data_IF_747873910753
#
_entry.id   IF_747873910753
#
_cell.length_a   1.000
_cell.length_b   1.000
_cell.length_c   1.000
_cell.angle_alpha   90.00
_cell.angle_beta   90.00
_cell.angle_gamma   90.00
#
_symmetry.space_group_name_H-M   'P 1'
#
loop_
_entity.id
_entity.type
_entity.pdbx_description
1 polymer ?
#
# COMPACT_ATOMS: atom_id res chain seq x y z
N UNK A 1 -26.54 13.65 -62.11
CA UNK A 1 -27.20 14.75 -61.20
C UNK A 1 -27.74 14.00 -60.25
N UNK A 2 -27.32 14.53 -59.21
CA UNK A 2 -27.62 14.44 -57.82
C UNK A 2 -29.31 14.14 -57.38
N UNK A 3 -29.45 12.92 -56.64
CA UNK A 3 -30.65 13.05 -55.39
C UNK A 3 -30.00 12.87 -54.41
N UNK A 4 -30.69 13.92 -53.30
CA UNK A 4 -30.36 13.50 -51.50
C UNK A 4 -30.97 12.43 -51.09
N UNK A 5 -30.80 11.58 -50.56
CA UNK A 5 -31.15 10.96 -49.34
C UNK A 5 -30.97 11.08 -48.42
N UNK A 6 -31.72 11.75 -47.58
CA UNK A 6 -31.86 12.22 -46.10
C UNK A 6 -32.34 10.99 -45.25
N UNK A 7 -31.32 11.11 -44.23
CA UNK A 7 -31.46 9.24 -43.21
C UNK A 7 -31.63 10.39 -41.59
N UNK A 8 -32.72 10.06 -41.89
CA UNK A 8 -33.26 10.90 -40.07
C UNK A 8 -33.49 10.08 -39.03
N UNK A 9 -32.39 10.59 -37.91
CA UNK A 9 -32.32 9.70 -36.67
C UNK A 9 -33.24 9.43 -35.95
N UNK A 10 -33.74 8.36 -36.47
CA UNK A 10 -35.10 7.72 -34.95
C UNK A 10 -34.50 7.75 -33.96
N UNK A 11 -34.87 8.47 -32.74
CA UNK A 11 -34.46 8.64 -31.06
C UNK A 11 -35.63 7.84 -30.81
N UNK A 12 -35.54 6.06 -30.92
CA UNK A 12 -36.41 5.85 -29.79
C UNK A 12 -35.80 5.84 -28.70
N UNK A 13 -36.25 6.26 -27.91
CA UNK A 13 -35.95 6.09 -25.74
C UNK A 13 -36.44 5.10 -25.44
N UNK A 14 -35.33 3.87 -25.00
CA UNK A 14 -36.01 3.10 -24.14
C UNK A 14 -35.41 3.27 -23.04
N UNK A 15 -36.12 3.11 -22.07
CA UNK A 15 -35.87 2.93 -20.34
C UNK A 15 -34.80 1.98 -19.98
N UNK A 16 -33.82 2.74 -18.82
CA UNK A 16 -33.13 1.72 -18.91
C UNK A 16 -33.41 0.37 -17.58
N UNK A 17 -32.40 -0.57 -17.97
CA UNK A 17 -32.38 -1.85 -17.22
C UNK A 17 -31.89 -1.35 -15.72
N UNK A 18 -32.71 -1.65 -14.97
CA UNK A 18 -32.53 -1.48 -13.20
C UNK A 18 -31.19 -2.56 -13.06
N UNK A 19 -29.85 -2.17 -12.83
CA UNK A 19 -28.56 -3.09 -12.31
C UNK A 19 -29.12 -3.88 -11.36
N UNK A 20 -29.13 -4.89 -11.42
CA UNK A 20 -29.55 -6.07 -10.14
C UNK A 20 -28.17 -5.80 -8.86
N UNK A 21 -28.67 -5.37 -7.32
CA UNK A 21 -27.53 -5.35 -6.34
C UNK A 21 -26.61 -6.46 -6.07
N UNK A 22 -25.91 -6.01 -5.47
CA UNK A 22 -24.26 -6.77 -5.09
C UNK A 22 -24.90 -8.50 -4.19
N UNK A 23 -23.84 -9.24 -4.83
CA UNK A 23 -24.10 -9.77 -3.38
C UNK A 23 -23.62 -10.04 -2.03
N UNK A 24 -24.32 -10.21 -1.26
CA UNK A 24 -24.02 -10.26 0.04
C UNK A 24 -22.78 -10.69 0.50
N UNK A 25 -21.94 -10.38 0.82
CA UNK A 25 -20.16 -11.22 1.11
C UNK A 25 -20.83 -11.56 2.55
N UNK A 26 -20.64 -12.77 2.71
CA UNK A 26 -20.16 -13.40 4.14
C UNK A 26 -19.27 -12.94 4.96
N UNK A 27 -19.08 -12.79 6.68
CA UNK A 27 -18.25 -12.35 7.33
C UNK A 27 -17.20 -13.62 6.99
N UNK A 28 -15.79 -13.44 6.72
CA UNK A 28 -14.94 -14.53 7.22
C UNK A 28 -14.08 -14.44 8.19
N UNK A 29 -14.91 -13.94 9.39
CA UNK A 29 -14.46 -14.38 10.81
C UNK A 29 -15.32 -14.07 11.78
N UNK A 30 -15.90 -14.97 12.55
CA UNK A 30 -16.49 -15.01 13.70
C UNK A 30 -18.09 -15.61 13.35
N UNK A 31 -18.38 -16.91 13.71
CA UNK A 31 -19.30 -17.62 14.72
C UNK A 31 -19.70 -18.85 14.61
N UNK A 32 -19.08 -19.77 15.12
CA UNK A 32 -19.92 -20.98 15.18
C UNK A 32 -19.03 -21.87 16.18
N UNK A 33 -20.16 -21.46 17.24
CA UNK A 33 -19.45 -21.98 18.91
C UNK A 33 -21.06 -23.48 18.52
N UNK A 34 -20.86 -24.27 18.16
CA UNK A 34 -21.24 -25.42 18.27
C UNK A 34 -20.32 -26.80 19.10
N UNK A 35 -20.90 -27.25 19.89
CA UNK A 35 -20.26 -28.40 20.43
C UNK A 35 -20.17 -29.42 19.94
N UNK A 36 -19.55 -30.24 19.99
CA UNK A 36 -19.88 -32.23 20.15
C UNK A 36 -18.24 -32.70 20.02
N UNK A 37 -18.18 -33.56 21.51
CA UNK A 37 -18.42 -34.50 21.62
C UNK A 37 -18.55 -35.79 20.99
N UNK A 38 -17.76 -36.59 21.14
CA UNK A 38 -17.09 -38.07 20.70
C UNK A 38 -18.63 -38.62 20.24
N UNK A 39 -18.29 -39.49 19.15
CA UNK A 39 -18.93 -40.95 18.68
C UNK A 39 -20.00 -41.18 18.39
N UNK A 40 -19.70 -41.66 17.03
CA UNK A 40 -20.45 -43.61 16.58
C UNK A 40 -20.12 -43.57 15.10
N UNK A 41 -19.75 -44.27 14.57
CA UNK A 41 -19.81 -45.78 13.66
C UNK A 41 -21.23 -45.55 12.75
N UNK A 42 -20.66 -45.83 11.45
CA UNK A 42 -22.14 -46.73 10.89
C UNK A 42 -21.54 -46.68 9.21
N UNK A 43 -21.68 -47.41 8.63
CA UNK A 43 -21.29 -48.11 7.43
C UNK A 43 -21.65 -48.05 6.26
N UNK A 44 -21.25 -47.91 4.98
CA UNK A 44 -21.05 -48.64 4.01
C UNK A 44 -22.38 -48.28 3.15
N UNK A 45 -22.08 -47.92 1.61
CA UNK A 45 -22.34 -48.19 0.38
C UNK A 45 -21.93 -47.74 -0.95
N UNK A 46 -21.35 -48.90 -1.57
CA UNK A 46 -21.45 -48.41 -3.54
C UNK A 46 -22.74 -49.28 -3.52
N UNK A 47 -22.73 -48.36 -4.73
CA UNK A 47 -23.84 -49.10 -5.80
C UNK A 47 -23.66 -49.31 -6.88
N UNK A 48 -22.99 -50.10 -7.14
CA UNK A 48 -23.10 -50.74 -8.78
C UNK A 48 -23.81 -52.48 -8.59
N UNK A 49 -25.35 -52.45 -9.58
CA UNK A 49 -25.53 -53.42 -10.13
C UNK A 49 -27.03 -52.84 -11.22
N UNK A 50 -26.65 -53.19 -12.32
CA UNK A 50 -27.39 -54.40 -12.94
C UNK A 50 -29.30 -54.44 -12.58
N UNK A 51 -29.69 -54.90 -13.68
CA UNK A 51 -29.62 -55.70 -14.36
C UNK A 51 -31.49 -55.67 -14.78
N UNK A 52 -31.45 -56.43 -16.18
CA UNK A 52 -33.10 -57.03 -16.76
C UNK A 52 -34.34 -56.17 -17.16
N UNK A 53 -34.87 -56.35 -17.97
CA UNK A 53 -35.02 -57.22 -19.19
C UNK A 53 -35.40 -57.02 -20.15
N UNK A 54 -34.65 -57.92 -21.06
CA UNK A 54 -35.35 -58.09 -22.45
C UNK A 54 -35.37 -59.38 -23.07
N UNK A 55 -36.82 -59.77 -23.46
CA UNK A 55 -37.74 -60.51 -23.99
C UNK A 55 -37.78 -60.91 -25.18
N UNK A 56 -37.13 -62.14 -25.35
CA UNK A 56 -37.69 -62.74 -26.41
C UNK A 56 -37.47 -62.91 -28.39
N UNK A 57 -36.81 -63.64 -28.39
CA UNK A 57 -36.76 -64.46 -29.73
C UNK A 57 -36.48 -64.45 -31.08
N UNK A 58 -35.91 -64.42 -31.91
CA UNK A 58 -35.62 -65.07 -32.97
C UNK A 58 -36.52 -64.39 -34.72
N UNK A 59 -35.59 -64.51 -35.32
CA UNK A 59 -35.63 -64.91 -37.22
C UNK A 59 -34.35 -65.06 -37.69
N UNK A 60 -34.43 -65.85 -38.71
CA UNK A 60 -33.21 -66.53 -39.28
C UNK A 60 -33.12 -66.13 -40.86
N UNK A 61 -31.76 -65.73 -41.21
CA UNK A 61 -31.22 -66.34 -42.59
C UNK A 61 -30.86 -65.43 -43.91
N UNK A 62 -29.66 -65.55 -44.48
CA UNK A 62 -29.32 -65.45 -45.35
C UNK A 62 -28.86 -63.96 -46.05
N UNK A 63 -27.80 -63.94 -46.88
CA UNK A 63 -27.18 -63.81 -48.21
C UNK A 63 -26.34 -62.22 -48.40
N UNK A 64 -25.24 -62.71 -48.68
CA UNK A 64 -24.28 -62.31 -49.05
C UNK A 64 -24.44 -61.00 -50.56
N UNK A 65 -24.17 -59.56 -50.48
CA UNK A 65 -24.31 -58.70 -51.48
C UNK A 65 -22.81 -58.07 -51.07
N UNK A 66 -21.76 -57.94 -51.92
CA UNK A 66 -20.80 -57.22 -52.27
C UNK A 66 -21.70 -55.52 -53.30
N UNK A 67 -21.02 -54.51 -52.51
CA UNK A 67 -21.60 -52.71 -53.27
C UNK A 67 -20.75 -52.14 -53.01
N UNK A 68 -19.75 -51.94 -53.74
CA UNK A 68 -18.50 -51.18 -54.03
C UNK A 68 -19.56 -49.35 -54.12
N UNK A 69 -19.22 -49.11 -52.53
CA UNK A 69 -18.74 -47.12 -52.81
C UNK A 69 -18.06 -46.36 -52.59
N UNK A 70 -17.71 -45.89 -53.58
CA UNK A 70 -16.77 -44.47 -53.95
C UNK A 70 -17.15 -43.41 -52.92
N UNK A 71 -15.84 -43.14 -52.30
CA UNK A 71 -15.63 -41.87 -50.85
C UNK A 71 -16.60 -40.69 -51.62
N UNK A 72 -16.83 -40.18 -51.24
CA UNK A 72 -17.16 -38.03 -51.63
C UNK A 72 -16.11 -37.51 -50.74
N UNK A 73 -15.39 -37.18 -51.03
CA UNK A 73 -14.05 -35.96 -50.61
C UNK A 73 -14.57 -35.19 -49.60
N UNK A 74 -14.05 -35.05 -48.48
CA UNK A 74 -14.07 -34.17 -47.25
C UNK A 74 -12.88 -34.61 -46.16
N UNK A 75 -12.34 -33.51 -45.80
CA UNK A 75 -11.48 -33.85 -44.40
C UNK A 75 -12.14 -34.73 -43.39
N UNK A 76 -11.76 -35.24 -42.39
CA UNK A 76 -12.54 -36.00 -41.17
C UNK A 76 -12.40 -34.74 -40.67
N UNK A 77 -13.67 -34.41 -39.68
CA UNK A 77 -13.80 -33.39 -38.95
C UNK A 77 -14.04 -34.03 -37.36
N UNK A 78 -13.40 -35.20 -37.10
CA UNK A 78 -13.38 -35.86 -35.72
C UNK A 78 -12.23 -36.70 -36.10
N UNK A 79 -11.04 -37.02 -34.86
CA UNK A 79 -9.76 -38.05 -34.80
C UNK A 79 -10.74 -39.33 -34.86
N UNK A 80 -10.13 -40.34 -35.04
CA UNK A 80 -10.39 -41.65 -35.87
C UNK A 80 -10.27 -42.02 -33.58
N UNK A 81 -11.57 -42.63 -33.22
CA UNK A 81 -11.63 -43.46 -32.05
C UNK A 81 -10.77 -44.58 -32.04
N UNK A 82 -9.89 -44.49 -31.93
CA UNK A 82 -9.02 -45.88 -31.53
C UNK A 82 -9.56 -46.31 -30.58
N UNK A 83 -10.33 -47.67 -31.00
CA UNK A 83 -10.94 -48.92 -30.08
C UNK A 83 -9.72 -49.80 -29.27
N UNK A 84 -9.05 -49.66 -28.04
CA UNK A 84 -8.05 -50.24 -27.52
C UNK A 84 -8.53 -51.67 -27.47
N UNK A 85 -7.77 -51.94 -28.70
CA UNK A 85 -7.84 -54.00 -28.40
C UNK A 85 -6.28 -53.95 -28.04
N UNK A 86 -7.10 -54.94 -26.74
CA UNK A 86 -5.82 -55.45 -25.63
C UNK A 86 -4.47 -55.49 -26.25
N UNK A 87 -3.80 -54.92 -25.31
CA UNK A 87 -2.46 -54.91 -25.37
C UNK A 87 -2.10 -56.04 -24.48
N UNK A 88 -0.95 -56.68 -24.96
CA UNK A 88 -1.14 -58.00 -24.48
C UNK A 88 0.86 -57.67 -24.00
N UNK A 89 0.85 -58.12 -22.64
CA UNK A 89 1.72 -57.39 -21.27
C UNK A 89 2.85 -56.99 -21.81
N UNK A 90 2.54 -55.94 -21.34
CA UNK A 90 4.04 -54.78 -21.21
C UNK A 90 5.00 -54.72 -20.15
N UNK A 91 6.42 -55.70 -20.84
CA UNK A 91 7.74 -55.89 -20.08
C UNK A 91 8.37 -56.01 -21.24
N UNK A 92 7.91 -56.25 -22.59
CA UNK A 92 9.05 -56.44 -23.58
C UNK A 92 8.26 -55.62 -25.30
N UNK A 93 8.17 -54.47 -25.16
CA UNK A 93 7.14 -53.49 -26.11
C UNK A 93 8.36 -54.17 -27.17
N UNK A 94 7.48 -54.28 -28.65
CA UNK A 94 8.22 -54.87 -29.80
C UNK A 94 9.56 -53.57 -30.35
N UNK A 95 10.76 -54.38 -30.07
CA UNK A 95 11.63 -54.10 -30.23
C UNK A 95 12.26 -53.91 -31.42
N UNK A 96 11.50 -54.27 -32.34
CA UNK A 96 11.97 -53.88 -34.15
C UNK A 96 11.81 -52.80 -34.08
N UNK A 97 10.39 -51.93 -33.63
CA UNK A 97 9.94 -51.14 -33.80
C UNK A 97 10.44 -50.28 -32.66
N UNK A 98 11.15 -50.45 -31.94
CA UNK A 98 12.22 -49.20 -30.97
C UNK A 98 13.45 -49.01 -32.10
N UNK A 99 13.77 -49.70 -32.68
CA UNK A 99 15.01 -50.00 -33.50
C UNK A 99 14.36 -49.09 -34.77
N UNK A 100 14.01 -49.53 -35.46
CA UNK A 100 13.36 -48.65 -36.48
C UNK A 100 13.32 -46.97 -36.34
N UNK A 101 12.35 -47.20 -35.33
CA UNK A 101 12.07 -45.84 -34.56
C UNK A 101 13.55 -44.93 -34.19
N UNK A 102 14.34 -45.30 -33.78
CA UNK A 102 15.78 -45.00 -33.33
C UNK A 102 16.58 -44.64 -34.67
N UNK A 103 16.66 -45.46 -35.90
CA UNK A 103 16.93 -44.88 -36.99
C UNK A 103 16.53 -43.99 -37.63
N UNK A 104 15.00 -44.07 -37.85
CA UNK A 104 14.74 -42.84 -38.42
C UNK A 104 14.72 -41.93 -37.22
N UNK A 105 15.00 -41.62 -36.24
CA UNK A 105 15.18 -40.41 -35.56
C UNK A 105 16.72 -39.91 -36.15
N UNK A 106 17.41 -41.13 -35.81
CA UNK A 106 18.96 -40.97 -36.16
C UNK A 106 19.44 -40.35 -37.31
N UNK A 107 18.34 -41.08 -38.58
CA UNK A 107 18.26 -40.31 -40.14
C UNK A 107 18.00 -38.70 -39.81
N UNK A 108 16.68 -38.39 -39.04
CA UNK A 108 16.52 -37.13 -39.39
C UNK A 108 17.13 -36.31 -38.78
N UNK A 109 18.01 -36.27 -37.64
CA UNK A 109 18.84 -36.05 -36.73
C UNK A 109 20.34 -35.46 -37.69
N UNK A 110 20.67 -36.38 -38.18
CA UNK A 110 21.43 -36.45 -39.57
C UNK A 110 21.39 -35.13 -40.45
N UNK A 111 20.05 -34.88 -40.97
CA UNK A 111 19.79 -34.32 -41.96
C UNK A 111 19.31 -32.93 -41.18
N UNK A 112 18.88 -32.55 -40.27
CA UNK A 112 18.77 -31.84 -39.61
C UNK A 112 19.19 -31.69 -37.61
N UNK A 113 19.67 -31.16 -37.47
CA UNK A 113 19.85 -31.38 -35.80
C UNK A 113 18.77 -30.29 -34.98
N UNK A 114 18.06 -29.39 -36.23
CA UNK A 114 17.34 -28.51 -35.38
C UNK A 114 15.35 -29.26 -35.70
N UNK A 115 15.34 -30.10 -36.07
CA UNK A 115 13.92 -31.06 -35.84
C UNK A 115 13.51 -31.21 -34.41
N UNK A 116 14.11 -31.68 -33.38
CA UNK A 116 13.56 -31.61 -32.63
C UNK A 116 13.39 -30.12 -31.62
N UNK A 117 13.64 -28.90 -32.22
CA UNK A 117 14.19 -27.84 -31.38
C UNK A 117 12.41 -26.85 -31.26
N UNK A 118 11.53 -27.56 -31.30
CA UNK A 118 9.85 -26.91 -31.28
C UNK A 118 9.98 -26.25 -30.05
N UNK A 119 10.73 -26.46 -28.97
CA UNK A 119 10.44 -25.15 -27.65
C UNK A 119 11.25 -24.27 -27.90
N UNK A 120 12.47 -24.20 -28.76
CA UNK A 120 13.34 -23.12 -29.28
C UNK A 120 12.31 -22.13 -29.97
N UNK A 121 11.55 -22.46 -30.86
CA UNK A 121 10.77 -21.55 -31.96
C UNK A 121 9.52 -21.25 -30.73
N UNK A 122 8.80 -22.39 -29.99
CA UNK A 122 7.50 -22.20 -29.51
C UNK A 122 7.69 -20.49 -28.98
N UNK A 123 8.73 -20.59 -28.15
CA UNK A 123 8.60 -18.91 -27.70
C UNK A 123 8.73 -17.93 -28.75
N UNK A 124 9.45 -17.81 -30.06
CA UNK A 124 9.63 -16.96 -30.92
C UNK A 124 8.30 -17.01 -31.59
N UNK A 125 7.53 -17.73 -31.73
CA UNK A 125 5.76 -18.07 -32.09
C UNK A 125 4.72 -17.68 -31.11
N UNK A 126 5.06 -17.43 -30.05
CA UNK A 126 4.27 -16.41 -28.78
C UNK A 126 4.36 -15.39 -29.80
N UNK A 127 2.92 -14.18 -29.95
CA UNK A 127 2.46 -13.44 -30.35
C UNK A 127 3.49 -12.68 -29.00
N UNK A 128 4.52 -11.36 -29.64
CA UNK A 128 4.90 -10.50 -28.04
C UNK A 128 3.79 -9.91 -27.76
N UNK A 129 3.40 -10.13 -26.73
CA UNK A 129 2.52 -9.72 -25.67
C UNK A 129 3.07 -7.51 -26.11
N UNK A 130 1.92 -6.90 -26.74
CA UNK A 130 2.50 -5.08 -26.36
C UNK A 130 1.63 -5.14 -25.35
N UNK A 131 2.96 -4.67 -23.97
CA UNK A 131 2.18 -4.39 -22.86
C UNK A 131 1.38 -3.38 -23.07
N UNK A 132 0.42 -3.61 -22.79
CA UNK A 132 -0.97 -2.61 -23.10
C UNK A 132 -1.09 -1.42 -21.95
N UNK A 133 -1.97 -0.77 -21.61
CA UNK A 133 -1.97 0.28 -20.77
C UNK A 133 -2.47 -0.49 -19.68
N UNK A 134 -3.63 -1.39 -20.11
CA UNK A 134 -4.52 -2.19 -18.63
C UNK A 134 -3.59 -2.93 -18.17
N UNK A 135 -2.33 -4.25 -18.51
CA UNK A 135 -1.24 -4.76 -17.95
C UNK A 135 -0.07 -4.24 -17.20
N UNK A 136 -0.21 -2.76 -16.89
CA UNK A 136 0.64 -1.85 -16.54
C UNK A 136 -0.25 -1.56 -14.92
N UNK A 137 -1.68 -1.03 -15.45
CA UNK A 137 -2.57 -1.00 -14.29
C UNK A 137 -2.51 -2.39 -13.58
N UNK A 138 -2.44 -3.75 -14.20
CA UNK A 138 -2.41 -4.99 -13.33
C UNK A 138 -1.59 -5.29 -12.33
N UNK A 139 -0.43 -4.52 -12.46
CA UNK A 139 0.44 -4.33 -11.19
C UNK A 139 -0.01 -4.32 -9.76
N UNK A 140 -0.11 -5.46 -8.76
CA UNK A 140 -0.32 -4.80 -7.78
C UNK A 140 -0.17 -3.53 -7.04
N UNK A 141 -1.31 -2.87 -6.51
CA UNK A 141 -1.73 -1.68 -5.98
C UNK A 141 -0.02 -0.82 -5.04
N UNK A 142 0.53 -1.95 -4.10
CA UNK A 142 1.17 -1.87 -3.47
C UNK A 142 2.55 -2.13 -3.00
N UNK A 143 3.11 -3.00 -4.40
CA UNK A 143 4.30 -3.17 -4.62
C UNK A 143 5.36 -2.31 -4.84
N UNK A 144 5.23 -1.08 -5.66
CA UNK A 144 5.94 -0.09 -6.00
C UNK A 144 6.51 0.11 -4.86
N UNK A 145 5.18 0.39 -3.98
CA UNK A 145 6.10 1.04 -2.73
C UNK A 145 6.92 0.26 -1.85
N UNK A 146 6.41 -0.89 -1.81
CA UNK A 146 7.26 -1.72 -0.79
C UNK A 146 9.03 -1.66 -0.91
N UNK A 147 8.82 -1.88 -2.86
CA UNK A 147 10.03 -2.28 -3.56
C UNK A 147 10.57 -1.11 -3.26
N UNK A 148 9.81 0.40 -3.36
CA UNK A 148 10.69 1.82 -2.76
C UNK A 148 11.32 2.02 -1.70
N UNK A 149 10.52 1.14 -0.96
CA UNK A 149 10.95 1.17 0.60
C UNK A 149 11.68 0.20 1.23
N UNK A 150 11.65 -0.59 0.24
CA UNK A 150 12.86 -1.47 0.54
C UNK A 150 14.36 -1.11 0.43
N UNK A 151 13.99 -0.42 -0.91
CA UNK A 151 15.48 0.47 -1.27
C UNK A 151 15.60 1.84 -0.48
N UNK A 152 14.66 2.40 -0.10
CA UNK A 152 14.77 3.49 1.11
C UNK A 152 15.75 2.77 2.10
N UNK A 153 15.42 1.72 2.60
CA UNK A 153 16.05 1.20 3.73
C UNK A 153 17.57 0.42 3.44
N UNK A 154 17.74 0.17 2.55
CA UNK A 154 19.24 -0.31 1.80
C UNK A 154 19.99 0.97 2.12
N UNK A 155 19.60 2.08 1.53
CA UNK A 155 20.47 3.54 1.30
C UNK A 155 20.11 3.59 3.02
N UNK A 156 19.49 3.72 3.56
CA UNK A 156 19.85 4.46 5.21
C UNK A 156 20.48 2.99 6.19
N UNK A 157 20.76 1.76 5.84
CA UNK A 157 21.39 1.00 6.57
C UNK A 157 22.85 1.33 6.20
N UNK A 158 23.10 1.94 4.60
CA UNK A 158 24.83 2.06 4.53
C UNK A 158 24.97 3.29 4.99
N UNK A 159 23.98 4.24 4.86
CA UNK A 159 24.65 5.36 5.78
C UNK A 159 24.98 5.25 6.87
N UNK A 160 23.93 4.50 7.69
CA UNK A 160 24.23 4.12 9.05
C UNK A 160 26.09 3.45 9.12
N UNK A 161 25.89 2.27 8.69
CA UNK A 161 27.28 1.81 8.39
C UNK A 161 28.60 2.56 8.06
N UNK A 162 28.40 3.66 7.27
CA UNK A 162 29.24 4.67 6.82
C UNK A 162 29.49 5.77 8.33
N UNK A 163 28.20 5.92 8.85
CA UNK A 163 28.45 7.16 10.40
C UNK A 163 28.69 5.88 10.93
N UNK A 164 28.77 4.98 11.53
CA UNK A 164 29.07 3.92 12.12
C UNK A 164 31.07 3.93 12.08
N UNK A 165 30.98 3.38 10.89
CA UNK A 165 32.92 3.64 10.20
C UNK A 165 33.01 5.10 10.66
N UNK A 166 32.54 6.20 10.49
CA UNK A 166 33.25 7.20 10.69
C UNK A 166 33.22 7.79 12.26
N UNK A 167 31.83 7.08 13.16
CA UNK A 167 32.63 7.14 14.15
C UNK A 167 33.67 6.32 15.25
N UNK A 168 33.82 5.36 14.55
CA UNK A 168 34.71 4.42 14.89
C UNK A 168 36.17 4.62 14.16
N UNK A 169 36.21 5.62 13.74
CA UNK A 169 37.57 6.14 13.01
C UNK A 169 38.16 7.68 13.97
N UNK A 170 36.84 8.27 14.11
CA UNK A 170 37.37 9.26 15.22
C UNK A 170 37.44 8.90 16.45
N UNK A 171 36.84 7.79 16.83
CA UNK A 171 37.23 7.35 18.42
C UNK A 171 38.56 7.03 18.31
N UNK A 172 39.15 5.89 17.39
CA UNK A 172 40.57 5.41 17.01
C UNK A 172 41.10 6.69 16.34
N UNK A 173 40.88 7.90 16.15
CA UNK A 173 41.62 8.62 15.38
C UNK A 173 42.47 9.38 16.07
N UNK A 174 42.59 9.21 17.26
CA UNK A 174 43.53 9.95 18.50
C UNK A 174 44.81 8.72 18.80
N UNK A 175 44.60 7.76 18.53
CA UNK A 175 45.64 6.91 18.24
C UNK A 175 46.18 6.72 16.51
N UNK A 176 46.01 7.09 15.85
CA UNK A 176 46.10 6.96 14.38
C UNK A 176 46.52 8.33 13.83
N UNK A 177 46.12 9.57 14.70
CA UNK A 177 46.53 11.15 14.14
C UNK A 177 47.82 11.22 13.23
N UNK A 178 48.85 10.58 13.44
CA UNK A 178 50.02 10.85 12.58
C UNK A 178 50.48 9.53 11.69
N UNK A 179 49.08 8.97 11.20
CA UNK A 179 49.59 7.91 9.99
C UNK A 179 48.18 8.45 8.81
N UNK A 180 48.70 8.62 7.62
CA UNK A 180 47.95 9.28 6.43
C UNK A 180 46.56 8.13 6.38
N UNK A 181 46.08 8.92 5.58
CA UNK A 181 44.60 8.79 5.85
C UNK A 181 44.26 8.26 4.41
N UNK A 182 44.16 6.80 3.73
CA UNK A 182 44.03 6.43 2.24
C UNK A 182 41.82 6.08 2.10
N UNK A 183 41.77 6.92 1.10
CA UNK A 183 40.52 6.67 0.94
C UNK A 183 40.23 5.94 -0.63
N UNK A 184 39.96 4.64 -1.14
CA UNK A 184 40.19 4.32 -2.31
C UNK A 184 38.71 5.07 -3.26
N UNK A 185 39.40 5.95 -4.33
CA UNK A 185 38.49 6.34 -5.44
C UNK A 185 36.92 5.78 -5.22
N UNK A 186 36.33 4.76 -5.15
CA UNK A 186 35.42 3.93 -5.36
C UNK A 186 34.66 4.69 -3.80
N UNK A 187 35.36 4.20 -2.54
CA UNK A 187 34.60 5.04 -1.53
C UNK A 187 34.66 6.08 -1.71
N UNK A 188 35.27 7.25 -2.31
CA UNK A 188 35.21 8.43 -2.75
C UNK A 188 33.63 9.10 -3.19
N UNK A 189 33.69 8.37 -4.58
CA UNK A 189 32.27 8.73 -5.03
C UNK A 189 31.10 8.05 -4.72
N UNK A 190 31.58 7.04 -3.67
CA UNK A 190 29.90 6.31 -3.34
C UNK A 190 29.68 7.27 -2.10
N UNK A 191 30.88 8.21 -0.98
CA UNK A 191 30.78 8.93 -0.44
C UNK A 191 30.10 10.26 -0.93
N UNK A 192 30.24 10.69 -2.48
CA UNK A 192 29.52 12.05 -2.98
C UNK A 192 27.89 11.86 -3.25
N UNK A 193 27.98 10.43 -3.63
CA UNK A 193 27.03 9.92 -4.40
C UNK A 193 25.66 10.25 -2.96
N UNK A 194 26.25 9.68 -1.50
CA UNK A 194 25.22 9.47 -0.73
C UNK A 194 25.05 10.89 -0.14
N UNK A 195 26.06 12.11 -0.14
CA UNK A 195 26.02 13.40 0.41
C UNK A 195 24.90 13.78 -0.75
N UNK A 196 25.07 13.66 -2.46
CA UNK A 196 24.09 14.07 -2.96
C UNK A 196 22.67 13.57 -2.93
N UNK A 197 22.52 12.35 -2.65
CA UNK A 197 21.16 11.95 -2.34
C UNK A 197 20.84 12.34 -1.50
N UNK A 198 22.04 12.27 -0.20
CA UNK A 198 20.91 13.09 1.12
C UNK A 198 20.43 14.24 1.27
N UNK A 199 21.07 15.31 0.39
CA UNK A 199 20.42 16.74 0.17
C UNK A 199 19.61 16.86 -1.11
N UNK A 200 19.55 15.74 -2.02
CA UNK A 200 18.06 15.82 -2.71
C UNK A 200 17.00 14.96 -1.65
N UNK A 201 17.05 14.40 -1.18
CA UNK A 201 15.82 13.74 -0.19
C UNK A 201 15.87 15.18 1.19
N UNK A 202 16.51 15.61 1.51
CA UNK A 202 16.59 16.79 2.77
C UNK A 202 15.62 17.93 1.91
N UNK A 203 15.94 18.28 0.27
CA UNK A 203 15.38 19.51 -0.26
C UNK A 203 14.10 18.79 -0.57
N UNK A 204 13.62 17.67 -0.88
CA UNK A 204 12.31 17.35 -1.08
C UNK A 204 11.84 16.92 0.29
N UNK A 205 12.12 16.51 1.27
CA UNK A 205 11.78 16.70 2.39
C UNK A 205 11.11 18.14 2.93
N UNK A 206 11.74 19.07 2.61
CA UNK A 206 11.74 20.46 3.25
C UNK A 206 10.40 21.02 2.01
N UNK A 207 10.30 20.57 1.10
CA UNK A 207 9.54 20.64 0.16
C UNK A 207 8.00 20.12 0.70
N UNK A 208 8.39 19.35 0.99
CA UNK A 208 7.36 18.06 1.65
C UNK A 208 6.37 18.84 2.91
N UNK A 209 7.69 18.92 3.42
CA UNK A 209 7.69 19.56 4.81
C UNK A 209 6.63 21.30 4.60
N UNK A 210 7.27 21.99 3.85
CA UNK A 210 6.59 23.41 3.34
C UNK A 210 4.81 22.82 3.03
N UNK A 211 4.82 21.61 2.02
CA UNK A 211 3.12 21.72 1.81
C UNK A 211 2.39 20.55 2.72
N UNK A 212 3.01 20.11 3.70
CA UNK A 212 2.86 19.28 4.92
C UNK A 212 2.28 20.46 5.90
N UNK A 213 2.71 21.49 6.17
CA UNK A 213 2.13 22.57 7.10
C UNK A 213 0.75 22.88 6.82
N UNK A 214 -0.07 22.41 5.59
CA UNK A 214 -1.32 22.61 6.21
C UNK A 214 -2.09 21.96 6.81
N UNK A 215 -1.43 20.78 8.08
CA UNK A 215 -1.80 19.32 8.12
C UNK A 215 -3.25 19.53 8.91
N UNK A 216 -4.12 19.48 8.90
CA UNK A 216 -5.57 19.41 9.44
C UNK A 216 -5.22 20.28 10.82
N UNK A 217 -6.50 20.33 11.68
CA UNK A 217 -6.47 20.99 12.41
C UNK A 217 -5.33 21.25 13.87
N UNK A 218 -4.90 20.50 13.82
CA UNK A 218 -3.37 20.60 14.99
C UNK A 218 -2.45 21.29 14.48
N UNK A 219 -2.33 21.56 13.25
CA UNK A 219 -1.18 22.41 12.74
C UNK A 219 -1.86 23.72 12.13
N UNK A 220 -3.72 23.84 12.50
CA UNK A 220 -4.09 25.38 12.59
C UNK A 220 -4.10 25.78 14.18
N UNK A 221 -4.09 25.02 14.87
CA UNK A 221 -3.77 25.47 16.66
C UNK A 221 -2.07 26.04 16.59
N UNK A 222 -1.62 25.07 16.42
CA UNK A 222 0.24 25.34 16.47
C UNK A 222 0.13 26.45 15.63
N UNK A 223 0.07 27.11 14.35
CA UNK A 223 0.11 27.95 13.82
C UNK A 223 -0.70 29.05 14.29
N UNK A 224 -1.88 29.37 15.01
CA UNK A 224 -2.45 29.99 15.91
C UNK A 224 -1.43 30.52 17.18
N UNK A 225 -0.93 29.42 17.94
CA UNK A 225 -0.29 29.86 18.73
C UNK A 225 0.77 30.66 18.59
N UNK A 226 1.50 29.71 17.76
CA UNK A 226 2.82 30.57 16.81
C UNK A 226 2.71 31.83 16.39
N UNK A 227 1.49 32.53 16.10
CA UNK A 227 1.27 33.93 15.66
C UNK A 227 0.73 34.70 16.79
N UNK A 228 0.57 34.37 17.82
CA UNK A 228 0.36 34.75 18.88
C UNK A 228 1.38 35.28 20.17
N UNK A 229 2.38 33.91 20.03
CA UNK A 229 3.32 34.64 20.16
C UNK A 229 4.62 34.97 19.63
N UNK A 230 4.16 35.35 18.72
CA UNK A 230 4.74 36.21 17.47
C UNK A 230 4.20 37.30 17.92
N UNK A 231 3.23 37.57 18.12
CA UNK A 231 2.49 39.20 18.46
C UNK A 231 3.03 39.82 19.83
N UNK A 232 3.01 38.81 20.79
CA UNK A 232 3.86 39.11 22.28
C UNK A 232 5.56 39.53 21.81
N UNK A 233 6.15 39.00 21.35
CA UNK A 233 7.75 39.02 21.49
C UNK A 233 7.87 40.62 20.85
N UNK A 234 6.82 40.77 19.22
CA UNK A 234 7.12 42.01 18.76
C UNK A 234 6.34 43.31 19.51
N UNK A 235 5.64 42.74 20.83
CA UNK A 235 5.09 43.67 21.68
C UNK A 235 6.63 43.99 22.52
N UNK A 236 7.05 42.96 22.73
CA UNK A 236 7.96 43.36 24.25
C UNK A 236 9.01 43.97 23.65
N UNK A 237 9.30 43.15 22.26
CA UNK A 237 10.72 43.91 21.44
C UNK A 237 10.46 45.88 21.03
N UNK A 238 9.13 45.99 21.00
CA UNK A 238 8.54 47.20 20.71
C UNK A 238 8.63 48.13 22.22
N UNK A 239 8.69 47.56 23.11
CA UNK A 239 8.42 47.67 24.52
C UNK A 239 9.61 48.76 24.29
N UNK A 240 10.97 47.32 24.42
CA UNK A 240 11.94 47.55 24.91
C UNK A 240 12.82 47.96 23.84
N UNK A 241 12.55 48.42 22.76
CA UNK A 241 13.01 49.53 21.74
C UNK A 241 12.52 50.87 22.03
N UNK A 242 11.31 51.06 22.65
CA UNK A 242 10.89 52.36 23.08
C UNK A 242 11.56 52.55 24.94
N UNK A 243 12.31 51.46 25.55
CA UNK A 243 12.89 51.94 27.13
C UNK A 243 14.24 52.13 26.29
N UNK A 244 14.83 51.68 25.30
CA UNK A 244 16.80 51.24 25.09
C UNK A 244 16.59 52.87 24.58
N UNK A 245 15.53 53.46 22.99
CA UNK A 245 15.44 54.79 22.72
C UNK A 245 14.92 56.26 23.31
N UNK A 246 14.63 55.77 24.72
CA UNK A 246 14.14 56.70 25.38
C UNK A 246 13.07 57.39 24.49
N UNK A 247 11.67 58.29 25.58
CA UNK A 247 10.98 58.70 25.01
C UNK A 247 11.69 60.33 24.10
N UNK A 248 11.30 60.56 22.73
CA UNK A 248 11.19 62.02 22.31
C UNK A 248 11.18 62.89 24.13
N UNK A 249 12.11 63.71 23.94
CA UNK A 249 12.59 64.37 24.64
C UNK A 249 11.78 65.81 24.68
N UNK A 250 10.46 65.87 24.75
CA UNK A 250 10.10 67.20 24.85
C UNK A 250 10.53 68.52 25.59
N UNK A 251 11.26 69.08 24.75
CA UNK A 251 12.11 70.20 24.62
C UNK A 251 11.22 70.98 25.16
N UNK A 252 10.85 71.69 26.09
CA UNK A 252 10.27 72.68 27.03
C UNK A 252 10.77 74.08 26.03
N UNK A 253 9.64 74.17 25.35
CA UNK A 253 9.04 75.25 24.45
C UNK A 253 7.60 75.77 25.00
N UNK A 254 8.30 76.74 26.25
CA UNK A 254 6.76 77.13 26.61
C UNK A 254 6.10 78.10 25.38
N UNK A 255 5.64 77.59 24.49
CA UNK A 255 4.58 78.18 24.22
C UNK A 255 2.88 77.86 24.37
N UNK A 256 2.46 78.16 25.18
CA UNK A 256 1.12 78.43 25.34
C UNK A 256 0.17 77.92 24.32
N UNK A 257 -0.02 76.36 24.07
CA UNK A 257 -1.34 75.74 23.59
C UNK A 257 -1.83 74.56 25.22
N UNK A 258 -2.69 76.09 25.39
CA UNK A 258 -4.24 74.66 25.80
C UNK A 258 -4.21 74.29 25.01
N UNK A 259 -4.74 72.51 25.01
CA UNK A 259 -6.09 72.11 24.45
C UNK A 259 -7.29 72.24 25.11
N UNK A 260 -7.59 73.81 24.54
CA UNK A 260 -8.98 74.39 24.80
C UNK A 260 -9.91 72.82 24.10
N UNK A 261 -10.10 72.54 24.80
CA UNK A 261 -11.39 71.21 24.66
C UNK A 261 -12.53 72.26 24.00
N UNK A 262 -12.51 72.04 22.52
CA UNK A 262 -13.52 73.14 21.84
C UNK A 262 -14.81 72.50 22.33
N UNK A 263 -14.93 73.80 22.39
CA UNK A 263 -16.84 73.58 23.00
C UNK A 263 -17.73 73.18 22.12
N UNK A 264 -18.72 72.04 22.87
CA UNK A 264 -19.53 71.43 22.27
C UNK A 264 -20.27 72.05 20.75
N UNK A 265 -20.55 73.65 20.93
CA UNK A 265 -20.72 74.53 19.90
C UNK A 265 -19.94 75.29 18.57
N UNK A 266 -18.59 74.95 19.34
CA UNK A 266 -17.54 74.58 18.61
C UNK A 266 -17.24 73.82 17.49
N UNK A 267 -17.38 72.54 17.11
CA UNK A 267 -17.38 71.34 17.40
C UNK A 267 -19.08 71.52 16.08
N UNK A 268 -20.12 71.84 16.40
CA UNK A 268 -21.10 71.59 15.98
C UNK A 268 -21.17 72.94 14.86
N UNK A 269 -20.24 73.88 14.55
CA UNK A 269 -20.48 75.09 13.61
C UNK A 269 -19.16 74.69 12.82
N UNK A 270 -18.04 73.80 12.84
CA UNK A 270 -17.33 73.17 12.23
C UNK A 270 -18.07 72.22 11.73
N UNK A 271 -18.74 71.37 11.98
CA UNK A 271 -19.52 70.44 11.13
C UNK A 271 -20.73 70.70 10.23
N UNK A 272 -21.14 71.83 10.85
CA UNK A 272 -22.07 72.56 9.59
C UNK A 272 -21.73 72.80 8.53
N UNK A 273 -20.18 74.00 8.71
CA UNK A 273 -19.40 74.14 7.36
C UNK A 273 -18.67 72.79 6.78
N UNK A 274 -18.72 71.82 7.49
CA UNK A 274 -18.19 70.38 6.66
C UNK A 274 -19.79 69.64 5.97
N UNK A 275 -21.05 70.03 6.47
CA UNK A 275 -22.12 69.89 5.51
C UNK A 275 -23.41 69.08 6.18
N UNK A 276 -22.58 69.27 7.62
CA UNK A 276 -23.76 67.88 8.56
C UNK A 276 -25.08 68.98 8.45
N UNK A 277 -25.75 69.00 8.86
CA UNK A 277 -27.02 69.56 9.73
C UNK A 277 -27.37 69.82 11.01
N UNK A 278 -26.79 70.63 11.93
CA UNK A 278 -26.82 70.23 13.48
C UNK A 278 -27.29 71.23 13.99
N UNK A 279 -28.64 70.97 14.66
CA UNK A 279 -29.81 72.00 15.15
C UNK A 279 -28.60 72.85 16.28
N UNK A 280 -28.49 74.08 16.28
CA UNK A 280 -27.76 74.95 17.41
C UNK A 280 -29.25 75.63 18.25
N UNK A 281 -29.34 76.01 19.42
CA UNK A 281 -30.28 76.97 20.29
C UNK A 281 -29.33 78.39 20.24
N UNK A 282 -30.08 79.62 20.81
CA UNK A 282 -29.95 80.95 20.63
C UNK A 282 -28.71 80.33 22.00
N UNK A 283 -28.54 79.99 23.32
CA UNK A 283 -28.17 79.75 24.27
C UNK A 283 -26.39 78.91 23.35
N UNK A 284 -26.14 78.39 22.10
CA UNK A 284 -25.23 78.12 21.83
C UNK A 284 -24.78 76.67 22.34
N UNK A 285 -26.07 76.16 22.97
CA UNK A 285 -26.06 74.24 23.22
C UNK A 285 -26.56 73.69 21.97
N UNK A 286 -26.46 72.36 21.56
CA UNK A 286 -26.88 71.68 20.38
C UNK A 286 -27.83 70.73 20.93
N UNK A 287 -28.67 71.22 20.07
CA UNK A 287 -30.47 70.60 20.25
C UNK A 287 -30.34 69.06 20.66
N UNK A 288 -29.99 68.06 19.73
CA UNK A 288 -29.48 66.77 19.89
C UNK A 288 -28.14 66.61 19.15
N UNK A 289 -27.57 66.28 20.71
CA UNK A 289 -25.35 65.25 20.85
C UNK A 289 -25.59 64.34 19.99
N UNK A 290 -26.74 63.49 19.35
CA UNK A 290 -26.61 62.40 18.12
C UNK A 290 -25.88 62.95 16.76
N UNK A 291 -26.22 64.01 16.46
CA UNK A 291 -26.11 64.94 15.67
C UNK A 291 -24.45 65.30 15.12
N UNK A 292 -23.71 65.64 16.46
CA UNK A 292 -21.89 65.81 16.73
C UNK A 292 -21.37 64.12 16.56
N UNK A 293 -22.34 63.02 16.74
CA UNK A 293 -21.66 61.76 16.66
C UNK A 293 -22.07 61.41 15.20
N UNK A 294 -20.81 61.33 14.40
CA UNK A 294 -20.34 61.12 12.96
C UNK A 294 -21.17 59.85 12.73
N UNK A 295 -22.17 59.97 11.95
CA UNK A 295 -22.56 58.81 11.20
C UNK A 295 -21.85 57.48 10.98
N UNK A 296 -21.02 57.09 11.36
CA UNK A 296 -19.81 56.45 10.89
C UNK A 296 -20.42 54.92 11.55
N UNK A 297 -21.39 54.60 11.60
CA UNK A 297 -21.80 52.91 11.81
C UNK A 297 -21.14 52.51 10.73
N UNK A 298 -20.01 51.61 10.26
CA UNK A 298 -19.64 50.59 9.17
C UNK A 298 -20.84 49.95 8.78
N UNK A 299 -22.10 49.95 8.40
CA UNK A 299 -22.75 49.15 7.65
C UNK A 299 -21.89 48.32 5.96
N UNK A 300 -21.69 47.41 5.95
CA UNK A 300 -21.16 46.47 5.35
C UNK A 300 -22.21 46.31 4.53
N UNK A 301 -22.15 46.57 3.00
CA UNK A 301 -23.53 46.22 2.21
C UNK A 301 -24.36 44.92 3.04
N UNK A 302 -25.77 45.25 3.38
CA UNK A 302 -26.54 44.25 3.44
C UNK A 302 -26.55 43.47 3.04
N UNK A 303 -26.07 41.77 3.19
CA UNK A 303 -26.79 40.63 2.26
C UNK A 303 -28.40 40.34 2.91
N UNK A 304 -29.48 40.72 1.84
CA UNK A 304 -30.22 39.82 2.45
C UNK A 304 -30.33 38.38 2.32
N UNK A 305 -31.23 37.85 2.80
CA UNK A 305 -31.56 36.53 2.97
C UNK A 305 -30.70 35.27 3.18
N UNK A 306 -30.88 34.34 3.99
CA UNK A 306 -31.89 33.64 4.50
C UNK A 306 -31.18 33.17 5.96
N UNK A 307 -31.48 33.54 7.14
CA UNK A 307 -31.70 32.95 8.35
C UNK A 307 -32.49 33.46 9.34
N UNK A 308 -33.80 33.29 9.43
CA UNK A 308 -34.78 33.94 9.99
C UNK A 308 -35.73 32.68 10.59
N UNK A 309 -34.63 32.29 11.10
CA UNK A 309 -35.50 30.78 12.03
C UNK A 309 -34.62 30.02 13.36
N UNK A 310 -33.85 30.08 13.00
CA UNK A 310 -33.03 29.67 14.97
C UNK A 310 -32.27 30.42 15.89
N UNK A 311 -32.71 31.88 16.01
CA UNK A 311 -32.04 33.12 16.86
C UNK A 311 -33.07 32.77 18.25
N UNK A 312 -34.19 32.18 18.52
CA UNK A 312 -34.95 32.03 19.19
C UNK A 312 -35.04 31.07 20.25
N UNK A 313 -33.59 29.97 20.41
CA UNK A 313 -33.19 28.42 21.50
C UNK A 313 -32.19 28.46 21.99
N UNK A 314 -31.46 29.99 22.31
CA UNK A 314 -30.24 29.61 23.18
C UNK A 314 -30.33 31.18 24.05
N UNK A 315 -31.25 30.86 24.82
CA UNK A 315 -31.84 31.36 26.96
C UNK A 315 -31.13 30.02 27.31
N UNK A 316 -30.16 30.17 28.21
CA UNK A 316 -29.98 30.01 29.18
C UNK A 316 -30.23 27.97 29.57
N UNK A 317 -29.01 28.13 29.32
CA UNK A 317 -29.01 26.53 30.87
C UNK A 317 -28.09 26.47 31.28
N UNK A 318 -27.56 26.37 32.47
CA UNK A 318 -27.02 26.05 33.88
C UNK A 318 -25.50 25.23 33.58
N UNK A 319 -24.23 25.66 34.02
CA UNK A 319 -23.47 24.97 34.01
C UNK A 319 -23.67 23.77 35.05
N UNK A 320 -23.72 23.02 34.88
CA UNK A 320 -23.41 21.49 35.69
C UNK A 320 -22.07 21.66 36.05
N UNK A 321 -21.66 21.97 37.34
CA UNK A 321 -20.26 21.53 37.74
C UNK A 321 -20.40 19.76 37.45
N UNK A 322 -19.52 19.44 36.74
CA UNK A 322 -19.13 17.99 36.35
C UNK A 322 -17.96 17.91 38.20
N UNK A 323 -18.55 17.05 38.96
CA UNK A 323 -17.82 16.85 39.78
C UNK A 323 -16.79 15.72 39.55
N UNK A 324 -15.83 15.88 39.87
CA UNK A 324 -14.09 15.02 39.73
C UNK A 324 -14.72 13.13 39.77
N UNK A 325 -15.60 12.87 40.24
CA UNK A 325 -15.59 11.50 40.57
C UNK A 325 -16.56 11.12 39.39
N UNK A 326 -17.30 11.34 38.17
CA UNK A 326 -17.35 10.98 37.08
C UNK A 326 -16.58 11.23 35.89
N UNK A 327 -14.87 11.67 36.17
CA UNK A 327 -13.84 11.46 35.41
C UNK A 327 -13.17 10.34 35.93
N UNK A 328 -12.94 10.10 37.02
CA UNK A 328 -12.52 8.78 37.61
C UNK A 328 -13.02 7.32 37.13
N UNK A 329 -14.61 7.36 37.25
CA UNK A 329 -15.61 6.37 36.21
C UNK A 329 -15.49 5.94 34.79
N UNK A 330 -14.99 6.98 34.02
CA UNK A 330 -14.92 7.52 32.81
C UNK A 330 -13.03 6.61 32.08
N UNK A 331 -12.14 7.07 33.37
CA UNK A 331 -10.88 6.74 33.38
C UNK A 331 -10.71 4.95 33.35
N UNK A 332 -11.57 4.79 34.86
CA UNK A 332 -11.32 3.34 34.79
C UNK A 332 -12.12 2.37 33.66
N UNK A 333 -13.33 2.86 33.52
CA UNK A 333 -13.95 2.24 32.03
C UNK A 333 -12.86 2.27 30.59
N UNK A 334 -12.01 3.29 30.81
CA UNK A 334 -11.50 3.04 29.65
C UNK A 334 -9.63 2.31 29.69
N UNK A 335 -9.58 1.95 31.37
CA UNK A 335 -8.05 1.57 31.58
C UNK A 335 -8.63 0.04 31.71
N UNK A 336 -9.65 -0.68 31.70
CA UNK A 336 -10.63 -1.57 31.23
C UNK A 336 -10.32 -2.31 30.01
N UNK A 337 -10.69 -1.41 29.36
CA UNK A 337 -10.96 -1.73 27.94
C UNK A 337 -9.21 -1.51 27.41
N UNK A 338 -8.52 -0.51 27.87
CA UNK A 338 -7.10 -0.71 27.37
C UNK A 338 -6.26 -1.82 27.69
N UNK A 339 -6.50 -2.50 28.81
CA UNK A 339 -5.89 -3.60 29.39
C UNK A 339 -6.72 -4.99 28.60
N UNK A 340 -7.80 -4.93 28.34
CA UNK A 340 -8.51 -6.03 27.35
C UNK A 340 -7.53 -5.78 25.75
N UNK A 341 -7.28 -4.79 25.61
CA UNK A 341 -6.14 -4.35 24.49
C UNK A 341 -5.09 -4.65 24.23
N UNK A 342 -4.37 -4.35 25.80
CA UNK A 342 -2.80 -5.30 25.79
C UNK A 342 -2.86 -6.60 25.98
N UNK A 343 -3.71 -6.90 27.01
CA UNK A 343 -3.78 -8.65 26.62
C UNK A 343 -4.06 -9.39 25.76
N UNK A 344 -4.77 -8.66 24.49
CA UNK A 344 -4.79 -9.38 23.47
C UNK A 344 -3.70 -8.96 22.58
N UNK A 345 -3.08 -7.86 22.59
CA UNK A 345 -1.78 -7.78 22.11
C UNK A 345 -0.49 -8.49 22.83
N UNK A 346 -0.77 -9.00 23.99
CA UNK A 346 0.48 -9.62 24.52
C UNK A 346 0.37 -11.03 24.66
N UNK A 347 -0.91 -11.52 24.17
CA UNK A 347 -1.65 -13.03 23.49
C UNK A 347 -0.69 -13.00 22.15
N UNK A 348 -1.27 -12.38 21.43
CA UNK A 348 -0.57 -12.21 19.93
C UNK A 348 0.56 -12.35 19.49
N UNK A 349 1.53 -11.42 20.95
CA UNK A 349 3.05 -12.07 21.16
C UNK A 349 3.84 -12.59 21.24
N UNK A 350 2.88 -13.63 22.08
CA UNK A 350 3.34 -14.57 23.09
C UNK A 350 3.22 -15.85 22.11
N UNK A 351 1.91 -15.73 21.30
CA UNK A 351 2.06 -16.75 20.05
C UNK A 351 3.27 -16.63 18.80
N UNK A 352 3.52 -15.41 18.69
CA UNK A 352 4.12 -15.07 17.65
C UNK A 352 5.46 -15.75 17.98
N UNK A 353 6.14 -15.25 19.23
CA UNK A 353 7.48 -15.71 19.77
C UNK A 353 7.26 -17.49 20.13
N UNK A 354 5.99 -18.04 20.23
CA UNK A 354 5.97 -19.49 20.64
C UNK A 354 6.03 -19.96 19.17
N UNK A 355 5.56 -19.46 18.35
CA UNK A 355 5.84 -19.54 16.82
C UNK A 355 6.84 -19.87 15.77
N UNK A 356 7.50 -18.59 16.25
CA UNK A 356 9.26 -18.54 15.77
C UNK A 356 10.20 -19.39 16.65
N UNK A 357 9.78 -19.81 18.00
CA UNK A 357 10.54 -20.56 18.90
C UNK A 357 10.42 -21.97 18.23
N UNK A 358 8.99 -22.29 17.61
CA UNK A 358 9.09 -23.97 17.02
C UNK A 358 9.64 -23.94 16.16
N UNK A 359 9.60 -22.67 15.44
CA UNK A 359 10.71 -22.50 13.95
C UNK A 359 11.39 -22.90 13.54
N UNK A 360 12.15 -21.98 15.39
CA UNK A 360 13.97 -22.68 14.69
C UNK A 360 13.91 -23.87 15.34
N UNK A 361 13.56 -24.61 16.20
CA UNK A 361 13.58 -25.89 17.26
C UNK A 361 13.22 -26.40 15.27
N UNK A 362 12.57 -26.51 14.35
CA UNK A 362 12.36 -27.09 13.06
C UNK A 362 13.43 -26.92 12.59
N UNK A 363 13.84 -25.60 12.50
CA UNK A 363 15.00 -25.87 11.59
C UNK A 363 16.55 -26.32 12.04
N UNK A 364 16.51 -26.26 13.82
CA UNK A 364 17.82 -26.81 14.23
C UNK A 364 17.46 -28.64 14.31
N UNK A 365 16.17 -29.02 14.04
CA UNK A 365 15.78 -30.44 13.96
C UNK A 365 16.24 -30.69 12.81
N UNK A 366 15.72 -30.25 11.74
CA UNK A 366 16.05 -30.10 10.12
C UNK A 366 17.51 -30.45 9.65
N UNK A 367 18.44 -29.10 10.43
CA UNK A 367 19.68 -29.02 10.18
C UNK A 367 20.56 -30.17 10.99
N UNK A 368 20.76 -30.79 12.49
CA UNK A 368 20.70 -31.97 13.22
C UNK A 368 20.72 -33.28 12.32
N UNK A 369 19.17 -33.39 11.59
CA UNK A 369 18.75 -35.00 10.55
C UNK A 369 19.59 -34.57 9.43
N UNK A 370 19.81 -33.55 8.75
CA UNK A 370 20.43 -33.64 7.72
C UNK A 370 22.22 -33.89 7.72
N UNK A 371 22.89 -34.98 7.67
CA UNK A 371 23.80 -35.75 7.11
C UNK A 371 24.91 -33.99 6.57
N UNK A 372 25.66 -33.97 7.22
CA UNK A 372 27.02 -32.75 6.88
C UNK A 372 27.70 -33.54 5.58
N UNK A 373 28.13 -32.42 4.76
CA UNK A 373 29.17 -32.20 3.93
C UNK A 373 29.94 -33.72 3.99
N UNK A 374 30.49 -33.08 5.52
CA UNK A 374 32.08 -33.79 5.42
C UNK A 374 31.19 -35.59 6.44
N UNK A 375 30.05 -35.76 6.54
CA UNK A 375 30.03 -37.32 6.96
C UNK A 375 29.48 -37.87 5.63
N UNK A 376 29.02 -37.18 4.68
CA UNK A 376 28.89 -37.28 3.29
C UNK A 376 30.64 -38.07 2.73
N UNK A 377 31.26 -37.36 2.83
CA UNK A 377 32.89 -37.51 2.36
C UNK A 377 33.15 -38.53 3.25
N UNK A 378 33.37 -38.47 4.39
CA UNK A 378 34.15 -39.29 5.21
C UNK A 378 33.22 -40.72 5.12
N UNK A 379 32.26 -41.16 4.75
CA UNK A 379 31.52 -42.05 4.72
C UNK A 379 31.69 -42.49 3.12
N UNK A 380 32.02 -41.44 2.11
CA UNK A 380 32.33 -41.96 0.33
C UNK A 380 34.06 -42.25 0.40
N UNK A 381 34.87 -41.65 1.61
CA UNK A 381 36.20 -42.19 1.48
C UNK A 381 36.62 -43.70 2.68
N UNK A 382 35.71 -43.92 3.49
CA UNK A 382 35.38 -45.17 4.20
C UNK A 382 35.07 -46.56 3.17
N UNK A 383 33.96 -46.04 2.09
CA UNK A 383 33.06 -46.73 0.95
C UNK A 383 34.19 -46.97 0.25
N UNK A 384 35.23 -46.36 -0.56
CA UNK A 384 36.30 -46.15 -1.11
C UNK A 384 37.98 -46.87 -0.71
N UNK A 385 38.10 -46.47 0.33
CA UNK A 385 38.79 -47.71 1.28
C UNK A 385 38.59 -49.46 1.59
N UNK A 386 37.37 -49.44 2.01
CA UNK A 386 37.12 -50.84 1.67
C UNK A 386 36.62 -51.69 0.57
N UNK A 387 36.92 -50.65 -0.70
CA UNK A 387 36.79 -51.56 -2.09
C UNK A 387 38.16 -51.63 -2.20
N UNK A 388 38.89 -50.83 -2.28
CA UNK A 388 40.71 -50.75 -2.37
C UNK A 388 41.05 -52.19 -1.93
N UNK A 389 40.57 -52.58 -0.27
CA UNK A 389 41.21 -53.38 0.46
C UNK A 389 40.38 -54.55 0.11
N UNK A 390 39.20 -54.77 -0.44
CA UNK A 390 38.46 -56.08 -1.31
C UNK A 390 39.29 -56.00 -2.71
N UNK A 391 39.76 -55.29 -2.95
CA UNK A 391 40.62 -55.98 -4.77
C UNK A 391 41.55 -56.34 -4.33
N UNK A 392 42.48 -55.80 -3.04
CA UNK A 392 44.00 -55.99 -2.71
C UNK A 392 43.67 -57.41 -1.99
N UNK A 393 42.74 -57.83 -1.59
CA UNK A 393 42.13 -59.15 -0.93
C UNK A 393 42.34 -60.21 -1.85
N UNK A 394 41.79 -59.66 -3.32
CA UNK A 394 40.85 -60.40 -4.20
C UNK A 394 42.70 -60.67 -5.02
N UNK A 395 43.25 -59.76 -5.25
CA UNK A 395 44.74 -59.88 -6.19
C UNK A 395 45.50 -61.05 -5.19
N UNK A 396 45.50 -60.95 -4.03
CA UNK A 396 46.20 -61.71 -3.38
C UNK A 396 45.75 -63.14 -3.49
N UNK A 397 44.30 -63.64 -3.41
CA UNK A 397 43.56 -64.12 -3.38
C UNK A 397 43.79 -64.99 -4.80
N UNK A 398 43.78 -64.29 -5.77
CA UNK A 398 44.12 -64.75 -6.87
C UNK A 398 45.27 -65.02 -7.76
N UNK A 399 45.87 -64.79 -6.76
CA UNK A 399 47.75 -65.43 -7.22
C UNK A 399 48.68 -66.09 -6.52
N UNK A 400 47.16 -67.66 -5.69
CA UNK A 400 48.42 -68.12 -5.25
C UNK A 400 48.03 -69.60 -6.19
#
# INVERSE_FOLDING_TARGET
MSKPLAFGLNLSKKPGASKPPPPKRRPMFGDDDDSDNEGAVGEGKAEEIGEFDALGRAQEAKANITKLGKPKGGPPTQPPKLKSKGQPNIMFGDLSSSLTSRRNAESAAEVDASVYEYDSVYDSLKPKKQATKEDQEKRPKYMKNILQAADVRKRDALIAEEKKIAREREAEGEEFADKEKFVTEAYRKQQEENKRLEEEERRREEEEAKKNKSGGMSAFYRKLLDKDEQRHSDAVRAAEEKAKHGAPEEENADDDKQEKEKTEADIAKELNEKGAAVAINEDGQVVDKRQLLRGGLNVGAKKKESVQREAERQAERPRKDVTNQQFGRKQAQRERQSRMIEEQLEQSMKRSRDEEAAQKEEVERASKSRKTEGEISSAKERYLARKRAAEEAKKTAGGA
#
